data_IF_026416663634
#
_entry.id   IF_026416663634
#
_cell.length_a   1.000
_cell.length_b   1.000
_cell.length_c   1.000
_cell.angle_alpha   90.00
_cell.angle_beta   90.00
_cell.angle_gamma   90.00
#
_symmetry.space_group_name_H-M   'P 1'
#
loop_
_entity.id
_entity.type
_entity.pdbx_description
1 polymer ?
#
# COMPACT_ATOMS: atom_id res chain seq x y z
N UNK A 1 10.34 -28.88 -5.20
CA UNK A 1 9.90 -27.69 -4.71
C UNK A 1 9.00 -27.04 -5.26
N UNK A 2 7.99 -26.74 -4.33
CA UNK A 2 7.08 -26.06 -4.76
C UNK A 2 7.45 -24.38 -4.57
N UNK A 3 7.71 -24.29 -5.77
CA UNK A 3 7.91 -22.66 -6.28
C UNK A 3 6.66 -21.64 -5.74
N UNK A 4 6.73 -20.53 -4.88
CA UNK A 4 5.72 -19.74 -4.97
C UNK A 4 5.43 -19.01 -6.00
N UNK A 5 4.08 -19.76 -6.72
CA UNK A 5 3.55 -18.29 -7.62
C UNK A 5 2.83 -17.44 -7.56
N UNK A 6 4.07 -16.09 -8.13
CA UNK A 6 3.43 -14.54 -7.49
C UNK A 6 2.44 -14.75 -8.75
N UNK A 7 1.37 -13.61 -8.59
CA UNK A 7 0.53 -13.44 -9.84
C UNK A 7 0.35 -11.75 -9.63
N UNK A 8 1.04 -10.80 -10.26
CA UNK A 8 0.68 -9.49 -10.30
C UNK A 8 -0.49 -8.71 -11.27
N UNK A 9 -1.31 -7.53 -10.38
CA UNK A 9 -2.42 -7.33 -11.38
C UNK A 9 -1.56 -5.51 -11.09
N UNK A 10 -2.21 -4.71 -12.18
CA UNK A 10 -1.42 -3.62 -11.98
C UNK A 10 -2.90 -2.84 -12.41
N UNK A 11 -3.36 -1.73 -11.34
CA UNK A 11 -4.37 -0.92 -11.33
C UNK A 11 -3.78 0.41 -11.12
N UNK A 12 -4.46 1.31 -12.45
CA UNK A 12 -4.35 2.92 -12.50
C UNK A 12 -5.09 3.17 -10.91
N UNK A 13 -4.57 4.75 -11.24
CA UNK A 13 -5.03 5.15 -9.87
C UNK A 13 -6.25 5.91 -9.73
N UNK A 14 -7.26 6.42 -11.42
CA UNK A 14 -8.25 6.27 -11.32
C UNK A 14 -9.37 5.30 -11.31
N UNK A 15 -8.91 3.65 -11.24
CA UNK A 15 -9.08 2.25 -11.34
C UNK A 15 -10.10 2.20 -9.85
N UNK A 16 -10.25 3.04 -9.19
CA UNK A 16 -10.35 2.77 -7.51
C UNK A 16 -11.66 1.83 -7.92
N UNK A 17 -12.61 2.08 -8.35
CA UNK A 17 -13.78 0.78 -8.70
C UNK A 17 -13.56 -0.48 -8.86
N UNK A 18 -12.66 -0.40 -9.71
CA UNK A 18 -12.08 -1.62 -10.23
C UNK A 18 -11.58 -2.26 -9.77
N UNK A 19 -10.41 -1.63 -8.96
CA UNK A 19 -9.54 -2.32 -7.49
C UNK A 19 -10.61 -2.75 -6.59
N UNK A 20 -11.80 -2.24 -6.19
CA UNK A 20 -12.62 -2.06 -5.34
C UNK A 20 -13.58 -3.58 -5.39
N UNK A 21 -13.64 -3.70 -6.93
CA UNK A 21 -14.63 -4.97 -7.38
C UNK A 21 -13.21 -6.36 -7.01
N UNK A 22 -12.06 -5.91 -7.18
CA UNK A 22 -10.99 -7.17 -7.35
C UNK A 22 -10.86 -7.40 -6.09
N UNK A 23 -11.16 -6.87 -4.90
CA UNK A 23 -11.18 -6.99 -3.70
C UNK A 23 -11.81 -7.84 -2.69
N UNK A 24 -13.36 -7.45 -3.40
CA UNK A 24 -14.71 -8.49 -3.39
C UNK A 24 -14.46 -9.33 -3.86
N UNK A 25 -14.19 -9.66 -5.55
CA UNK A 25 -13.89 -11.27 -5.90
C UNK A 25 -12.62 -12.00 -4.96
N UNK A 26 -11.61 -11.61 -4.31
CA UNK A 26 -10.51 -12.20 -3.52
C UNK A 26 -11.07 -12.09 -2.73
N UNK A 27 -12.27 -11.26 -1.69
CA UNK A 27 -12.54 -11.84 -0.18
C UNK A 27 -13.61 -13.03 -0.43
N UNK A 28 -14.25 -12.93 -1.99
CA UNK A 28 -14.91 -14.19 -1.83
C UNK A 28 -14.59 -15.50 -2.03
N UNK A 29 -12.95 -15.58 -2.35
CA UNK A 29 -12.26 -16.44 -2.61
C UNK A 29 -11.42 -16.80 -1.29
N UNK A 30 -11.78 -15.89 0.28
CA UNK A 30 -10.81 -16.08 1.06
C UNK A 30 -10.01 -15.91 1.07
N UNK A 31 -9.58 -14.63 0.44
CA UNK A 31 -7.96 -13.78 0.16
C UNK A 31 -8.05 -12.38 0.76
N UNK A 32 -7.95 -11.97 1.40
CA UNK A 32 -7.36 -10.64 2.06
C UNK A 32 -6.10 -9.74 1.75
N UNK A 33 -5.82 -8.63 1.95
CA UNK A 33 -4.73 -7.75 2.20
C UNK A 33 -4.20 -8.01 3.83
N UNK A 34 -2.58 -7.96 3.48
CA UNK A 34 -2.47 -8.31 5.21
C UNK A 34 -1.32 -7.56 5.21
N UNK A 35 -1.00 -6.62 3.88
CA UNK A 35 0.29 -5.47 4.24
C UNK A 35 0.74 -5.40 2.92
N UNK A 36 1.24 -3.88 3.14
CA UNK A 36 2.08 -3.55 2.01
C UNK A 36 3.24 -4.00 1.88
N UNK A 37 4.13 -4.14 0.63
CA UNK A 37 5.11 -4.70 0.22
C UNK A 37 6.47 -3.49 0.17
N UNK A 38 5.93 -3.04 -1.24
CA UNK A 38 6.65 -2.01 -1.75
C UNK A 38 6.33 -1.34 -2.94
N UNK A 39 5.95 -0.03 -3.24
CA UNK A 39 5.81 0.63 -4.38
C UNK A 39 4.47 0.22 -5.08
N UNK A 40 3.24 -0.01 -4.21
CA UNK A 40 1.69 -0.34 -4.26
C UNK A 40 1.75 -1.55 -4.81
N UNK A 41 2.88 -3.13 -4.21
CA UNK A 41 2.64 -4.17 -4.13
C UNK A 41 2.29 -3.89 -2.87
N UNK A 42 0.12 -5.24 -2.53
CA UNK A 42 0.07 -5.58 -1.77
C UNK A 42 -0.11 -7.18 -1.86
N UNK A 43 0.47 -7.75 -0.21
CA UNK A 43 0.44 -8.88 0.26
C UNK A 43 -0.98 -9.78 0.30
N UNK A 44 -1.51 -10.90 -0.01
CA UNK A 44 -2.62 -11.27 0.58
C UNK A 44 -2.42 -12.66 1.29
N UNK A 45 -3.04 -13.02 2.73
CA UNK A 45 -3.22 -14.10 3.32
C UNK A 45 -4.31 -14.76 3.46
N UNK A 46 -4.45 -15.88 3.14
CA UNK A 46 -5.73 -16.77 3.05
C UNK A 46 -6.36 -16.35 4.59
N UNK A 47 -7.52 -16.95 4.28
CA UNK A 47 -8.94 -16.33 5.13
C UNK A 47 -9.74 -17.10 4.93
N UNK A 48 -11.07 -17.18 5.55
CA UNK A 48 -12.17 -17.44 5.31
C UNK A 48 -12.95 -16.82 4.43
N UNK A 49 -13.68 -17.30 3.27
CA UNK A 49 -14.39 -16.44 2.41
C UNK A 49 -15.69 -15.84 2.69
N UNK A 50 -15.48 -14.59 2.61
CA UNK A 50 -16.76 -14.05 2.78
C UNK A 50 -16.92 -12.68 1.56
N UNK A 51 -18.84 -12.47 1.69
CA UNK A 51 -19.44 -11.31 1.23
C UNK A 51 -19.00 -10.29 1.57
N UNK A 52 -18.02 -9.21 1.40
CA UNK A 52 -17.61 -7.86 1.78
C UNK A 52 -18.12 -7.07 0.27
N UNK A 53 -17.89 -6.00 0.69
CA UNK A 53 -18.33 -4.23 -0.15
C UNK A 53 -16.69 -3.54 0.42
N UNK A 54 -16.01 -3.18 -0.88
CA UNK A 54 -14.68 -2.03 -0.58
C UNK A 54 -14.93 -1.11 -1.13
N UNK A 55 -14.86 0.00 -0.68
CA UNK A 55 -14.40 1.11 -1.24
C UNK A 55 -13.00 2.01 -1.22
N UNK A 56 -12.58 1.71 -2.26
CA UNK A 56 -10.95 1.67 -2.56
C UNK A 56 -10.63 3.01 -3.32
N UNK A 57 -9.36 3.91 -3.03
CA UNK A 57 -8.90 5.10 -3.25
C UNK A 57 -7.55 4.60 -3.44
N UNK A 58 -6.94 5.11 -4.55
CA UNK A 58 -6.19 4.58 -5.31
C UNK A 58 -5.19 5.98 -5.24
N UNK A 59 -4.34 6.59 -4.49
CA UNK A 59 -3.62 7.80 -4.76
C UNK A 59 -2.23 8.01 -5.06
N UNK A 60 -1.93 8.78 -6.43
CA UNK A 60 -0.66 8.45 -6.81
C UNK A 60 0.32 8.84 -5.36
N UNK A 61 1.67 8.35 -5.40
CA UNK A 61 2.30 9.61 -4.67
C UNK A 61 2.45 9.53 -3.07
N UNK A 62 1.47 8.78 -2.33
CA UNK A 62 0.75 8.91 -1.04
C UNK A 62 1.47 7.88 0.16
N UNK A 63 2.48 7.68 -0.53
CA UNK A 63 3.83 6.77 0.49
C UNK A 63 5.28 7.67 -0.25
N UNK A 64 5.16 9.03 0.37
CA UNK A 64 6.71 9.43 0.20
C UNK A 64 7.79 8.46 2.00
N UNK A 65 8.29 7.72 1.89
CA UNK A 65 9.17 7.39 2.80
C UNK A 65 10.44 8.61 2.86
N UNK A 66 10.11 9.79 3.42
CA UNK A 66 11.48 10.21 3.61
C UNK A 66 13.07 9.67 4.60
N UNK A 67 13.62 9.06 3.88
CA UNK A 67 14.64 8.60 4.56
C UNK A 67 15.68 9.36 4.61
N UNK A 68 15.95 10.08 5.99
CA UNK A 68 16.83 10.83 6.07
C UNK A 68 18.09 10.12 6.41
N UNK A 69 19.40 9.73 5.33
CA UNK A 69 20.21 8.78 5.33
C UNK A 69 21.41 9.42 6.34
N UNK A 70 21.22 11.01 6.57
CA UNK A 70 22.55 11.65 7.14
C UNK A 70 22.22 11.38 8.78
N UNK A 71 21.41 10.83 9.54
CA UNK A 71 21.05 10.44 10.87
C UNK A 71 21.49 11.38 11.44
N UNK A 72 20.98 12.62 11.46
CA UNK A 72 21.52 13.96 12.32
C UNK A 72 19.71 14.39 12.32
N UNK A 73 18.75 14.05 13.08
CA UNK A 73 17.61 14.84 13.06
C UNK A 73 18.18 16.20 13.77
N UNK A 74 18.68 16.39 14.61
CA UNK A 74 19.43 17.47 15.56
C UNK A 74 19.25 19.04 14.36
N UNK A 75 20.11 18.94 13.52
CA UNK A 75 20.36 19.99 12.64
C UNK A 75 19.07 20.13 11.52
N UNK A 76 18.44 19.05 11.39
CA UNK A 76 17.13 19.80 10.36
C UNK A 76 16.37 20.48 11.50
N UNK A 77 16.06 19.96 12.31
CA UNK A 77 14.76 20.73 13.67
C UNK A 77 15.68 22.29 13.99
N UNK A 78 17.26 22.39 13.86
CA UNK A 78 17.53 23.50 14.34
C UNK A 78 17.43 24.42 12.93
N UNK A 79 17.40 24.06 11.71
CA UNK A 79 17.50 25.22 10.49
C UNK A 79 16.06 25.63 10.51
N UNK A 80 14.69 24.77 10.62
CA UNK A 80 13.31 25.32 10.63
C UNK A 80 13.19 26.15 11.83
N UNK A 81 13.29 26.21 13.16
CA UNK A 81 13.31 27.01 14.30
C UNK A 81 14.48 28.42 13.45
N UNK A 82 15.10 28.13 12.91
CA UNK A 82 16.27 29.66 12.46
C UNK A 82 15.45 30.18 11.26
N UNK A 83 14.89 29.51 10.70
CA UNK A 83 14.11 30.37 9.54
C UNK A 83 12.61 30.58 10.09
N UNK A 84 12.38 30.45 11.22
CA UNK A 84 10.96 30.87 11.77
C UNK A 84 10.98 32.18 12.21
N UNK A 85 11.82 32.71 12.34
CA UNK A 85 12.84 33.69 13.48
C UNK A 85 12.32 35.26 12.64
#
# INVERSE_FOLDING_TARGET
MGGRTYRYYNFREYEGGAFSRYLEEMAGKGWYIDGYVFDGVWRFRKGKPSNRHYNAILMPGSSNVDIDESGDTAAHWGRLKSEAA
#
